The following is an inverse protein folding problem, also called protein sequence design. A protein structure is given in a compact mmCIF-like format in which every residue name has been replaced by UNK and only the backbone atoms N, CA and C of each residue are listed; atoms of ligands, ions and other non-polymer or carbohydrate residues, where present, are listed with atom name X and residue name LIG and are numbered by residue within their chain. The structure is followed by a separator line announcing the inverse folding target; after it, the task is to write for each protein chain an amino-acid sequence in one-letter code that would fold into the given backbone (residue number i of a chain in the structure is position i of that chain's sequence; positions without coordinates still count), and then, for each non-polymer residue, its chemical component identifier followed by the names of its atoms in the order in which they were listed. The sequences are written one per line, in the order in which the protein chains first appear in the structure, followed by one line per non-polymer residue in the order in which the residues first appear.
data_IF_066585530401
#
_entry.id   IF_066585530401
#
_cell.length_a   1.000
_cell.length_b   1.000
_cell.length_c   1.000
_cell.angle_alpha   90.00
_cell.angle_beta   90.00
_cell.angle_gamma   90.00
#
_symmetry.space_group_name_H-M   'P 1'
#
loop_
_entity.id
_entity.type
_entity.pdbx_description
1 polymer ?
#
# COMPACT_ATOMS: atom_id res chain seq x y z
N UNK A 1 -3.49 -15.41 -14.71
CA UNK A 1 -2.79 -13.85 -14.88
C UNK A 1 -3.77 -12.55 -13.79
N UNK A 2 -5.12 -12.82 -13.60
CA UNK A 2 -5.81 -12.39 -12.73
C UNK A 2 -5.39 -11.65 -11.72
N UNK A 3 -4.84 -11.82 -11.06
CA UNK A 3 -4.19 -11.41 -9.81
C UNK A 3 -3.21 -10.12 -9.56
N UNK A 4 -3.40 -9.74 -10.82
CA UNK A 4 -2.20 -8.58 -10.61
C UNK A 4 -3.18 -7.03 -10.68
N UNK A 5 -2.52 -6.24 -10.37
CA UNK A 5 -2.93 -4.77 -10.17
C UNK A 5 -1.73 -3.52 -10.46
N UNK A 6 -2.17 -2.58 -10.93
CA UNK A 6 -1.14 -1.12 -11.52
C UNK A 6 -0.83 -1.14 -9.82
N UNK A 7 0.32 -0.70 -9.63
CA UNK A 7 0.77 -0.28 -8.43
C UNK A 7 2.14 0.86 -8.76
N UNK A 8 2.06 1.91 -8.03
CA UNK A 8 3.50 2.91 -8.11
C UNK A 8 4.73 2.15 -7.07
N UNK A 9 5.41 2.22 -7.40
CA UNK A 9 6.77 1.36 -7.18
C UNK A 9 6.87 1.41 -5.59
N UNK A 10 6.98 3.09 -5.49
CA UNK A 10 6.95 3.39 -3.66
C UNK A 10 5.75 2.47 -2.92
N UNK A 11 4.32 2.23 -3.30
CA UNK A 11 3.40 1.34 -2.81
C UNK A 11 3.93 -0.01 -2.76
N UNK A 12 4.09 -0.50 -3.55
CA UNK A 12 4.58 -1.72 -4.11
C UNK A 12 5.78 -2.34 -3.37
N UNK A 13 7.09 -1.17 -2.67
CA UNK A 13 7.97 -1.94 -1.83
C UNK A 13 7.71 -1.74 -0.92
N UNK A 14 6.58 -0.91 -0.10
CA UNK A 14 6.23 -0.76 1.00
C UNK A 14 5.38 -1.87 1.45
N UNK A 15 4.57 -2.19 0.57
CA UNK A 15 3.39 -3.65 0.44
C UNK A 15 4.53 -4.75 0.45
N UNK A 16 5.48 -4.98 0.12
CA UNK A 16 6.77 -6.40 0.26
C UNK A 16 7.13 -6.02 1.41
N UNK A 17 7.72 -4.58 2.06
CA UNK A 17 8.65 -4.55 3.25
C UNK A 17 8.22 -4.52 4.56
N UNK A 18 6.47 -4.21 4.51
CA UNK A 18 5.76 -4.21 5.64
C UNK A 18 5.11 -5.31 6.17
N UNK A 19 4.68 -5.45 7.57
CA UNK A 19 4.10 -6.45 8.26
C UNK A 19 2.56 -5.97 7.78
N UNK A 20 1.90 -7.18 7.79
CA UNK A 20 0.62 -6.92 7.32
C UNK A 20 -0.02 -5.74 8.59
N UNK A 21 -0.23 -5.86 9.57
CA UNK A 21 -0.63 -4.37 10.47
C UNK A 21 -0.16 -3.18 9.83
N UNK A 22 1.16 -2.97 9.65
CA UNK A 22 1.53 -1.94 9.44
C UNK A 22 1.39 -1.39 7.93
N UNK A 23 1.32 -2.01 6.84
CA UNK A 23 0.74 -2.35 5.69
C UNK A 23 -0.80 -1.35 5.75
N UNK A 24 -1.74 -2.31 7.19
CA UNK A 24 -2.97 -1.50 6.97
C UNK A 24 -2.59 -0.22 7.69
N UNK A 25 -1.81 0.00 8.45
CA UNK A 25 -1.71 1.71 8.37
C UNK A 25 -0.90 2.38 7.57
N UNK A 26 -0.32 2.32 6.87
CA UNK A 26 0.39 3.15 5.78
C UNK A 26 -0.91 3.53 5.05
N UNK A 27 -2.19 2.26 4.56
CA UNK A 27 -2.79 2.55 3.65
C UNK A 27 -3.59 3.86 4.56
N UNK A 28 -4.14 3.63 5.79
CA UNK A 28 -4.53 4.20 6.33
C UNK A 28 -4.60 5.77 6.61
N UNK A 29 -3.00 6.10 6.34
CA UNK A 29 -2.28 7.30 6.37
C UNK A 29 -2.58 7.96 4.65
N UNK A 30 -2.47 7.26 3.83
CA UNK A 30 -2.83 7.66 2.64
C UNK A 30 -4.04 8.14 2.50
N UNK A 31 -4.64 7.14 2.96
CA UNK A 31 -6.50 7.52 2.36
C UNK A 31 -7.20 8.65 3.35
N UNK A 32 -6.33 9.01 4.27
CA UNK A 32 -6.56 10.17 5.14
C UNK A 32 -6.56 11.90 4.20
N UNK A 33 -5.48 11.55 3.09
CA UNK A 33 -5.09 13.18 2.47
C UNK A 33 -5.94 12.99 1.55
N UNK A 34 -7.64 13.76 1.77
CA UNK A 34 -8.20 14.60 1.01
C UNK A 34 -8.73 15.87 2.39
N UNK A 35 -8.14 16.60 2.07
CA UNK A 35 -8.26 17.76 2.13
C UNK A 35 -7.17 19.32 1.30
#
# INVERSE_FOLDING_TARGET
KSNLVPCCKSCNNQKKNLLPIEWKEYLAIIGKKKE
#
